data_IF_055815593651
#
_entry.id   IF_055815593651
#
_cell.length_a   1.000
_cell.length_b   1.000
_cell.length_c   1.000
_cell.angle_alpha   90.00
_cell.angle_beta   90.00
_cell.angle_gamma   90.00
#
_symmetry.space_group_name_H-M   'P 1'
#
loop_
_entity.id
_entity.type
_entity.pdbx_description
1 polymer ?
#
# COMPACT_ATOMS: atom_id res chain seq x y z
N UNK A 1 -12.69 -12.10 -13.76
CA UNK A 1 -11.63 -11.60 -14.40
C UNK A 1 -9.99 -12.32 -14.80
N UNK A 2 -9.67 -12.47 -15.83
CA UNK A 2 -8.53 -13.44 -15.75
C UNK A 2 -6.99 -12.38 -15.92
N UNK A 3 -5.99 -12.61 -15.39
CA UNK A 3 -4.95 -11.61 -15.35
C UNK A 3 -4.72 -11.54 -16.69
N UNK A 4 -3.93 -10.03 -16.80
CA UNK A 4 -3.63 -9.55 -17.80
C UNK A 4 -2.75 -8.96 -17.89
N UNK A 5 -2.01 -8.66 -16.74
CA UNK A 5 -0.57 -7.98 -16.05
C UNK A 5 0.25 -9.11 -15.68
N UNK A 6 1.37 -9.77 -16.15
CA UNK A 6 2.40 -10.43 -16.62
C UNK A 6 3.57 -9.52 -15.63
N UNK A 7 3.61 -9.66 -14.08
CA UNK A 7 4.68 -8.90 -13.69
C UNK A 7 5.54 -9.63 -12.68
N UNK A 8 6.88 -9.29 -12.17
CA UNK A 8 8.07 -9.97 -11.72
C UNK A 8 8.45 -8.72 -10.66
N UNK A 9 9.29 -9.29 -9.70
CA UNK A 9 10.09 -8.72 -9.01
C UNK A 9 11.21 -7.75 -10.12
N UNK A 10 12.18 -8.36 -10.77
CA UNK A 10 12.97 -8.02 -11.91
C UNK A 10 12.12 -6.72 -12.80
N UNK A 11 10.77 -7.07 -13.21
CA UNK A 11 10.48 -5.80 -13.96
C UNK A 11 10.15 -4.51 -13.16
N UNK A 12 10.17 -4.29 -12.18
CA UNK A 12 9.63 -3.57 -10.96
C UNK A 12 10.84 -2.97 -10.31
N UNK A 13 12.10 -3.64 -11.12
CA UNK A 13 13.49 -2.91 -10.36
C UNK A 13 13.55 -3.27 -8.81
N UNK A 14 12.63 -4.57 -8.57
CA UNK A 14 13.07 -4.72 -6.83
C UNK A 14 13.95 -6.09 -6.28
N UNK A 15 15.16 -5.99 -5.88
CA UNK A 15 15.98 -6.85 -5.99
C UNK A 15 15.56 -8.40 -4.97
N UNK A 16 15.43 -9.63 -4.87
CA UNK A 16 15.05 -10.40 -4.43
C UNK A 16 14.79 -10.21 -2.76
N UNK A 17 16.20 -9.88 -2.27
CA UNK A 17 15.63 -9.89 -0.69
C UNK A 17 15.22 -9.29 0.02
N UNK A 18 14.52 -7.72 -1.06
CA UNK A 18 13.81 -6.66 -0.62
C UNK A 18 12.47 -6.81 -0.18
N UNK A 19 12.59 -6.39 1.18
CA UNK A 19 11.40 -6.12 1.87
C UNK A 19 10.11 -5.49 1.43
N UNK A 20 9.42 -5.75 0.80
CA UNK A 20 7.73 -5.16 0.02
C UNK A 20 6.98 -5.21 1.17
N UNK A 21 6.40 -3.76 0.99
CA UNK A 21 5.53 -3.42 1.86
C UNK A 21 4.35 -3.17 0.97
N UNK A 22 2.87 -3.16 1.17
CA UNK A 22 2.48 -2.51 0.08
C UNK A 22 0.73 -2.28 1.07
N UNK A 23 0.28 -1.50 0.33
CA UNK A 23 -1.42 -1.10 0.60
C UNK A 23 -1.91 -0.66 -0.34
N UNK A 24 -3.41 -1.33 -0.51
CA UNK A 24 -4.33 -1.08 -1.09
C UNK A 24 -5.36 -0.15 -0.73
N UNK A 25 -4.79 0.91 0.57
CA UNK A 25 -5.72 1.59 1.20
C UNK A 25 -6.12 2.59 0.08
N UNK A 26 -7.61 3.06 0.42
CA UNK A 26 -8.01 4.10 -0.43
C UNK A 26 -7.00 5.74 -0.36
N UNK A 27 -7.61 6.22 -1.11
CA UNK A 27 -6.35 7.63 -1.60
C UNK A 27 -6.84 8.50 -0.18
N UNK A 28 -8.33 8.43 -0.05
CA UNK A 28 -8.60 9.40 1.51
C UNK A 28 -8.82 8.39 2.74
N UNK A 29 -8.15 7.45 2.64
CA UNK A 29 -7.73 6.93 4.39
C UNK A 29 -6.44 7.25 4.51
N UNK A 30 -5.24 7.23 3.58
CA UNK A 30 -3.66 8.03 3.80
C UNK A 30 -3.83 9.43 4.12
N UNK A 31 -4.04 9.35 5.38
CA UNK A 31 -3.92 11.16 5.42
C UNK A 31 -2.29 11.23 6.65
N UNK A 32 -2.30 12.30 6.71
CA UNK A 32 -0.36 12.51 6.88
C UNK A 32 0.48 11.24 8.14
N UNK A 33 -0.59 10.70 9.01
CA UNK A 33 -0.23 10.32 10.26
C UNK A 33 -0.23 8.54 9.56
N UNK A 34 -0.95 8.37 8.56
CA UNK A 34 -0.61 7.00 8.01
C UNK A 34 0.84 6.83 7.24
N UNK A 35 0.42 8.00 6.00
CA UNK A 35 1.80 8.37 5.50
C UNK A 35 3.28 8.23 5.98
N UNK A 36 2.93 9.06 6.98
CA UNK A 36 4.46 9.41 8.48
C UNK A 36 4.55 7.78 9.06
N UNK A 37 4.08 7.00 9.19
CA UNK A 37 4.02 5.81 9.96
C UNK A 37 4.59 4.32 9.18
N UNK A 38 3.79 5.01 7.97
CA UNK A 38 4.66 3.60 6.64
C UNK A 38 5.67 4.18 6.20
N UNK A 39 6.36 5.61 6.16
CA UNK A 39 7.63 6.08 5.90
C UNK A 39 8.17 5.96 7.68
N UNK A 40 8.09 5.35 8.45
CA UNK A 40 8.63 4.95 9.49
C UNK A 40 9.48 3.99 9.75
N UNK A 41 8.36 3.27 8.89
CA UNK A 41 8.45 1.84 9.29
C UNK A 41 9.52 1.15 7.82
N UNK A 42 9.67 1.96 7.14
CA UNK A 42 10.69 1.48 5.95
C UNK A 42 11.68 2.37 5.62
N UNK A 43 11.86 3.18 6.69
CA UNK A 43 13.19 3.44 7.54
C UNK A 43 13.84 3.32 8.10
N UNK A 44 13.30 2.61 9.06
CA UNK A 44 14.00 1.37 10.22
C UNK A 44 13.72 0.30 9.81
N UNK A 45 13.53 -0.16 8.24
CA UNK A 45 13.90 -1.39 7.66
C UNK A 45 15.15 -1.26 6.18
N UNK A 46 16.34 -1.09 6.37
CA UNK A 46 16.99 -0.06 5.39
C UNK A 46 16.90 -1.09 3.87
N UNK A 47 16.67 -2.53 3.45
CA UNK A 47 16.46 -3.05 2.52
C UNK A 47 14.83 -3.32 2.57
N UNK A 48 14.00 -2.09 1.82
CA UNK A 48 12.52 -2.33 1.87
C UNK A 48 12.18 -0.96 1.05
N UNK A 49 10.57 -1.71 0.61
CA UNK A 49 10.32 -0.54 -0.33
C UNK A 49 8.81 -0.38 0.06
N UNK A 50 7.85 0.64 0.37
CA UNK A 50 6.62 0.83 -0.01
C UNK A 50 5.94 0.82 -1.40
N UNK A 51 4.99 -0.33 -1.79
CA UNK A 51 4.14 -0.37 -2.57
C UNK A 51 2.46 0.16 -2.15
N UNK A 52 2.00 1.57 -3.01
CA UNK A 52 0.89 2.18 -2.78
C UNK A 52 -0.13 1.57 -4.58
N UNK A 53 -1.40 1.31 -4.16
CA UNK A 53 -2.27 1.21 -5.02
C UNK A 53 -3.71 2.16 -4.72
N UNK A 54 -3.74 3.11 -4.37
CA UNK A 54 -4.94 4.24 -3.45
C UNK A 54 -5.60 4.52 -4.90
N UNK A 55 -5.39 4.51 -6.29
CA UNK A 55 -6.50 5.32 -6.90
C UNK A 55 -7.42 4.32 -7.72
N UNK A 56 -8.46 3.59 -7.06
CA UNK A 56 -9.19 2.96 -7.37
C UNK A 56 -10.56 3.48 -8.41
N UNK A 57 -10.65 3.46 -9.77
CA UNK A 57 -11.52 4.06 -10.34
C UNK A 57 -12.91 4.25 -9.90
N UNK A 58 -13.30 2.74 -9.05
CA UNK A 58 -14.60 2.99 -8.13
C UNK A 58 -14.97 3.66 -6.80
N UNK A 59 -13.86 4.44 -6.78
CA UNK A 59 -13.82 5.10 -5.57
C UNK A 59 -14.10 6.92 -5.97
N UNK A 60 -13.24 6.87 -6.82
CA UNK A 60 -13.80 8.65 -7.59
C UNK A 60 -13.06 8.42 -8.97
N UNK A 61 -13.86 9.63 -9.58
CA UNK A 61 -13.07 9.39 -10.96
C UNK A 61 -12.25 10.16 -11.29
N UNK A 62 -11.59 11.10 -10.29
CA UNK A 62 -10.21 11.85 -10.67
C UNK A 62 -9.56 11.53 -9.02
N UNK A 63 -8.56 11.89 -8.97
CA UNK A 63 -6.97 11.88 -8.38
C UNK A 63 -6.26 12.92 -8.31
N UNK A 64 -6.21 13.62 -6.85
CA UNK A 64 -4.91 14.85 -7.38
C UNK A 64 -3.45 14.24 -6.92
N UNK A 65 -3.10 13.35 -7.89
CA UNK A 65 -1.79 12.37 -8.29
C UNK A 65 -0.51 13.05 -7.75
N UNK A 66 -0.47 14.26 -8.13
CA UNK A 66 0.52 14.83 -8.29
C UNK A 66 0.99 15.45 -6.84
N UNK A 67 -0.15 16.57 -6.02
CA UNK A 67 -0.23 16.82 -4.51
C UNK A 67 -0.25 15.76 -3.96
N UNK A 68 -0.77 14.43 -3.83
CA UNK A 68 -0.16 13.27 -2.94
C UNK A 68 1.24 13.06 -3.46
N UNK A 69 1.97 12.72 -4.74
CA UNK A 69 3.56 12.30 -4.61
C UNK A 69 3.92 13.47 -4.29
N UNK A 70 4.22 15.07 -4.54
CA UNK A 70 4.92 16.10 -3.65
C UNK A 70 4.79 15.74 -2.04
N UNK A 71 3.38 15.51 -1.41
CA UNK A 71 3.40 15.15 -0.23
C UNK A 71 4.13 14.02 0.51
N UNK A 72 3.96 13.12 -0.52
CA UNK A 72 4.57 11.17 0.36
C UNK A 72 6.06 11.56 0.26
N UNK A 73 6.93 12.38 -1.08
CA UNK A 73 7.88 13.06 -1.10
C UNK A 73 8.79 13.77 -0.03
N UNK A 74 7.88 14.82 0.47
CA UNK A 74 7.86 15.56 1.65
C UNK A 74 8.40 14.18 2.69
N UNK A 75 7.57 13.78 2.76
CA UNK A 75 7.28 12.73 4.20
C UNK A 75 8.53 11.76 4.04
N UNK A 76 8.83 11.57 3.04
CA UNK A 76 10.28 10.30 2.78
C UNK A 76 11.16 11.09 3.16
N UNK A 77 11.73 12.38 2.22
CA UNK A 77 12.85 13.43 2.84
C UNK A 77 12.67 13.78 4.13
N UNK A 78 11.74 13.70 4.97
CA UNK A 78 11.47 14.57 6.36
C UNK A 78 12.33 12.88 6.94
N UNK A 79 12.17 12.02 6.39
CA UNK A 79 12.81 10.70 7.38
C UNK A 79 14.16 10.33 6.91
N UNK A 80 14.28 10.66 6.09
CA UNK A 80 15.73 10.27 5.12
C UNK A 80 15.71 9.46 4.04
N UNK A 81 14.39 8.92 3.72
CA UNK A 81 14.31 7.81 3.19
C UNK A 81 14.27 8.26 1.51
N UNK A 82 15.09 7.38 0.53
CA UNK A 82 15.16 7.65 -0.82
C UNK A 82 13.75 7.95 -1.45
N UNK A 83 12.97 8.32 -2.38
CA UNK A 83 11.82 8.53 -3.20
C UNK A 83 11.88 6.61 -3.98
N UNK A 84 13.16 6.27 -4.32
CA UNK A 84 12.98 4.87 -5.05
C UNK A 84 12.18 3.87 -3.97
N UNK A 85 12.28 4.38 -2.53
CA UNK A 85 11.93 3.14 -2.00
C UNK A 85 10.31 3.17 -1.86
N UNK A 86 9.50 4.06 -3.03
CA UNK A 86 8.37 4.42 -3.10
C UNK A 86 8.11 4.06 -4.35
N UNK A 87 7.01 3.25 -4.30
CA UNK A 87 6.50 2.31 -5.52
C UNK A 87 4.85 2.68 -6.13
N UNK A 88 4.22 4.20 -6.55
CA UNK A 88 2.91 4.48 -6.54
C UNK A 88 2.74 4.05 -7.87
N UNK A 89 1.52 2.87 -7.55
CA UNK A 89 0.60 2.53 -8.71
C UNK A 89 -0.29 3.24 -9.57
N UNK A 90 -0.15 3.02 -10.90
CA UNK A 90 -1.58 3.68 -11.39
C UNK A 90 -2.79 2.84 -10.81
N UNK A 91 -3.89 3.29 -11.29
CA UNK A 91 -5.28 2.83 -11.55
C UNK A 91 -4.97 0.84 -12.16
N UNK A 92 -5.17 0.25 -11.27
CA UNK A 92 -5.18 -1.07 -11.82
C UNK A 92 -6.52 -1.59 -12.91
N UNK A 93 -6.33 -2.44 -13.65
CA UNK A 93 -7.61 -2.46 -14.60
C UNK A 93 -8.47 -3.60 -14.31
N UNK A 94 -8.12 -4.70 -13.10
CA UNK A 94 -9.01 -5.24 -12.80
C UNK A 94 -8.55 -6.00 -11.06
N UNK A 95 -8.83 -6.88 -10.58
CA UNK A 95 -8.92 -7.79 -9.39
C UNK A 95 -8.13 -8.87 -9.19
N UNK A 96 -7.49 -9.46 -10.58
CA UNK A 96 -6.63 -10.23 -11.04
C UNK A 96 -5.21 -9.38 -10.73
N UNK A 97 -5.02 -8.44 -11.42
CA UNK A 97 -3.80 -7.62 -11.28
C UNK A 97 -3.56 -7.55 -10.05
N UNK A 98 -4.49 -7.01 -9.35
CA UNK A 98 -4.26 -6.26 -7.56
C UNK A 98 -3.19 -7.73 -7.09
N UNK A 99 -4.00 -9.19 -7.13
CA UNK A 99 -3.35 -10.47 -6.70
C UNK A 99 -2.05 -10.62 -7.01
N UNK A 100 -1.68 -9.88 -8.06
CA UNK A 100 -0.01 -10.17 -9.00
C UNK A 100 0.76 -9.83 -7.90
N UNK A 101 0.29 -8.26 -7.65
CA UNK A 101 0.94 -7.45 -6.98
C UNK A 101 1.22 -7.50 -5.54
N UNK A 102 0.16 -8.09 -5.18
CA UNK A 102 0.15 -8.66 -3.88
C UNK A 102 1.20 -9.71 -3.44
N UNK A 103 1.16 -10.39 -4.82
CA UNK A 103 2.22 -12.09 -4.52
C UNK A 103 3.23 -11.44 -4.26
N UNK A 104 3.60 -10.53 -5.13
CA UNK A 104 5.12 -9.58 -4.67
C UNK A 104 5.31 -8.98 -3.41
N UNK A 105 4.53 -9.00 -2.77
CA UNK A 105 4.75 -8.05 -1.35
C UNK A 105 5.10 -9.29 -0.01
N UNK A 106 5.90 -8.85 0.81
CA UNK A 106 6.05 -9.55 2.32
C UNK A 106 5.01 -8.80 3.01
N UNK A 107 4.56 -8.15 3.20
CA UNK A 107 3.64 -7.38 3.99
C UNK A 107 2.78 -6.59 3.86
N UNK A 108 1.13 -6.88 4.00
CA UNK A 108 0.38 -5.53 4.06
C UNK A 108 0.34 -4.62 5.07
N UNK A 109 0.10 -3.72 4.66
CA UNK A 109 -0.13 -2.58 5.56
C UNK A 109 -1.26 -1.85 5.16
N UNK A 110 -2.15 -2.02 6.19
CA UNK A 110 -3.61 -1.29 6.66
C UNK A 110 -3.49 0.09 6.95
N UNK A 111 -4.25 1.08 6.81
CA UNK A 111 -4.56 2.51 7.20
C UNK A 111 -5.58 2.53 8.35
N UNK A 112 -5.47 3.50 9.22
CA UNK A 112 -5.96 4.02 10.65
C UNK A 112 -5.92 5.74 10.55
N UNK A 113 -6.90 5.84 11.13
CA UNK A 113 -7.72 5.31 11.86
C UNK A 113 -9.07 4.69 11.37
N UNK A 114 -9.26 4.84 9.76
CA UNK A 114 -10.33 4.14 9.06
C UNK A 114 -9.53 3.24 8.25
N UNK A 115 -10.09 1.79 9.26
CA UNK A 115 -9.14 0.03 8.93
C UNK A 115 -10.27 -0.04 7.21
N UNK A 116 -9.14 -0.80 6.60
CA UNK A 116 -9.72 -1.72 5.47
C UNK A 116 -10.93 -2.75 6.08
N UNK A 117 -11.80 -3.06 4.99
CA UNK A 117 -12.49 -4.35 5.14
C UNK A 117 -12.34 -5.09 3.77
N UNK A 118 -13.16 -4.11 2.51
CA UNK A 118 -12.85 -4.82 1.22
C UNK A 118 -11.34 -4.57 0.80
N UNK A 119 -10.84 -3.76 1.00
CA UNK A 119 -9.62 -3.77 0.67
C UNK A 119 -8.34 -5.10 1.60
N UNK A 120 -8.81 -5.57 3.10
CA UNK A 120 -8.05 -6.84 3.23
C UNK A 120 -8.15 -7.73 2.87
N UNK A 121 -9.65 -8.10 2.41
CA UNK A 121 -9.90 -9.63 1.58
C UNK A 121 -9.14 -10.14 0.62
N UNK A 122 -8.13 -9.09 -0.44
CA UNK A 122 -7.08 -9.63 -1.46
C UNK A 122 -6.23 -10.56 -0.93
N UNK A 123 -5.42 -9.22 0.28
CA UNK A 123 -4.14 -9.76 0.96
C UNK A 123 -4.57 -10.95 1.98
N UNK A 124 -5.08 -11.32 2.75
CA UNK A 124 -5.84 -12.34 3.26
C UNK A 124 -5.66 -13.51 2.48
N UNK A 125 -6.76 -13.62 1.23
CA UNK A 125 -6.89 -14.74 0.68
C UNK A 125 -5.51 -15.31 -0.14
N UNK A 126 -4.51 -14.45 -0.16
CA UNK A 126 -3.50 -15.36 -0.63
C UNK A 126 -2.09 -14.99 0.32
N UNK A 127 -2.58 -15.00 2.05
CA UNK A 127 -1.92 -15.54 2.74
C UNK A 127 -0.95 -14.55 3.29
N UNK A 128 -1.14 -13.21 3.00
CA UNK A 128 -0.22 -12.28 2.90
C UNK A 128 -0.41 -11.90 4.18
N UNK A 129 0.74 -11.51 5.46
CA UNK A 129 0.58 -10.96 6.57
C UNK A 129 0.46 -9.78 6.73
N UNK A 130 -0.87 -9.58 7.01
CA UNK A 130 -1.34 -8.04 7.48
C UNK A 130 -0.98 -7.73 8.33
N UNK A 131 -0.90 -6.31 8.47
CA UNK A 131 -0.66 -5.05 10.47
C UNK A 131 -1.64 -4.50 9.72
N UNK A 132 -2.53 -4.20 10.92
CA UNK A 132 -3.73 -3.47 11.72
C UNK A 132 -3.31 -2.71 12.56
N UNK A 133 -4.13 -1.54 12.73
CA UNK A 133 -4.04 -1.72 14.13
C UNK A 133 -5.08 -1.07 14.27
N UNK A 134 -5.67 -1.57 15.68
CA UNK A 134 -6.99 -1.75 16.26
C UNK A 134 -7.06 -0.23 17.51
N UNK A 135 -8.11 0.21 17.32
CA UNK A 135 -8.58 1.51 18.55
C UNK A 135 -9.78 0.92 18.48
N UNK A 136 -10.33 1.97 19.76
CA UNK A 136 -11.91 1.84 20.16
C UNK A 136 -13.04 2.58 19.81
N UNK A 137 -12.71 2.85 18.16
CA UNK A 137 -13.89 3.01 17.17
C UNK A 137 -14.53 1.97 16.59
N UNK A 138 -15.23 1.84 15.83
CA UNK A 138 -15.91 0.35 15.17
C UNK A 138 -15.58 0.33 14.09
N UNK A 139 -14.78 1.74 13.24
CA UNK A 139 -14.48 2.05 12.27
C UNK A 139 -12.80 1.41 11.77
N UNK A 140 -12.10 1.34 12.88
CA UNK A 140 -10.38 0.95 13.49
C UNK A 140 -10.45 -0.52 13.94
N UNK A 141 -11.62 -1.10 14.26
CA UNK A 141 -11.99 -2.46 14.69
C UNK A 141 -11.78 -3.81 13.74
N UNK A 142 -12.91 -3.21 12.49
CA UNK A 142 -12.81 -4.08 11.11
C UNK A 142 -12.44 -4.94 10.45
N UNK A 143 -10.99 -3.90 10.26
CA UNK A 143 -9.46 -4.91 9.95
C UNK A 143 -8.97 -6.02 10.96
N UNK A 144 -8.82 -5.79 12.33
CA UNK A 144 -8.56 -6.63 13.00
C UNK A 144 -9.29 -7.96 13.45
N UNK A 145 -10.87 -7.60 12.94
CA UNK A 145 -11.84 -8.84 13.06
C UNK A 145 -11.67 -9.48 12.39
N UNK A 146 -10.86 -9.48 11.16
CA UNK A 146 -11.00 -10.53 9.80
C UNK A 146 -9.80 -11.33 9.99
#
# INVERSE_FOLDING_TARGET
MSVTTTISRKELNIDENTVVYISGANFYKIIPEVEATWVQIIAQVPNSMLLLYPFNPNWAPTYPIEAFQERFSATLSKYGVSEKRLLLLNALPNRADIKEYLKMANIYLDAYPFSGMTSLIDPLQICLPTVVMQKESARSRRGASL
#
